data_IF_425910092595
#
_entry.id   IF_425910092595
#
_cell.length_a   1.000
_cell.length_b   1.000
_cell.length_c   1.000
_cell.angle_alpha   90.00
_cell.angle_beta   90.00
_cell.angle_gamma   90.00
#
_symmetry.space_group_name_H-M   'P 1'
#
loop_
_entity.id
_entity.type
_entity.pdbx_description
1 polymer ?
#
# COMPACT_ATOMS: atom_id res chain seq x y z
N UNK A 1 -13.58 -1.67 -15.61
CA UNK A 1 -13.67 -0.29 -15.47
C UNK A 1 -12.37 -0.21 -14.81
N UNK A 2 -11.97 0.79 -14.96
CA UNK A 2 -10.31 1.52 -14.80
C UNK A 2 -10.29 2.17 -13.53
N UNK A 3 -9.89 1.14 -12.54
CA UNK A 3 -9.61 1.54 -11.12
C UNK A 3 -8.97 2.71 -10.96
N UNK A 4 -7.57 3.27 -11.94
CA UNK A 4 -6.78 4.15 -11.97
C UNK A 4 -7.85 5.52 -12.26
N UNK A 5 -8.70 5.98 -13.11
CA UNK A 5 -9.56 6.74 -13.32
C UNK A 5 -10.29 7.19 -12.36
N UNK A 6 -10.92 6.11 -11.15
CA UNK A 6 -11.32 6.76 -9.82
C UNK A 6 -10.73 7.24 -8.94
N UNK A 7 -8.90 6.54 -9.11
CA UNK A 7 -8.47 7.34 -7.89
C UNK A 7 -7.56 8.55 -8.64
N UNK A 8 -7.55 9.11 -10.14
CA UNK A 8 -7.49 10.29 -10.56
C UNK A 8 -8.99 11.45 -10.33
N UNK A 9 -10.27 10.43 -9.99
CA UNK A 9 -11.27 11.86 -9.68
C UNK A 9 -11.84 11.61 -8.51
N UNK A 10 -11.16 12.22 -7.54
CA UNK A 10 -11.60 12.04 -6.16
C UNK A 10 -11.85 13.87 -6.34
N UNK A 11 -13.02 14.21 -5.77
CA UNK A 11 -13.81 15.53 -6.04
C UNK A 11 -15.00 14.81 -4.17
N UNK A 12 -14.37 16.08 -3.53
CA UNK A 12 -15.58 16.48 -2.36
C UNK A 12 -16.49 17.63 -1.87
N UNK A 13 -17.43 17.13 -1.39
CA UNK A 13 -18.14 19.12 -1.25
C UNK A 13 -17.77 19.00 0.54
N UNK A 14 -17.23 20.07 0.83
CA UNK A 14 -17.35 20.79 1.86
C UNK A 14 -17.99 22.01 1.84
N UNK A 15 -19.27 21.94 3.01
CA UNK A 15 -20.06 23.37 2.84
C UNK A 15 -20.58 23.87 1.40
N UNK A 16 -21.15 22.93 0.86
CA UNK A 16 -21.92 23.34 -0.46
C UNK A 16 -20.79 23.54 -1.65
N UNK A 17 -19.62 23.39 -1.80
CA UNK A 17 -18.49 23.73 -2.05
C UNK A 17 -17.79 22.48 -2.67
N UNK A 18 -17.89 22.36 -4.03
CA UNK A 18 -16.74 20.88 -4.27
C UNK A 18 -15.37 21.57 -4.47
N UNK A 19 -14.55 20.52 -4.32
CA UNK A 19 -13.03 20.55 -4.07
C UNK A 19 -12.71 19.37 -4.62
N UNK A 20 -11.41 19.63 -5.81
CA UNK A 20 -10.94 18.31 -6.23
C UNK A 20 -9.67 18.22 -5.36
N UNK A 21 -9.61 16.94 -4.96
CA UNK A 21 -8.39 16.78 -4.15
C UNK A 21 -7.15 16.32 -5.45
N UNK A 22 -6.06 17.51 -4.97
CA UNK A 22 -4.99 17.11 -6.19
C UNK A 22 -3.56 16.59 -5.71
N UNK A 23 -3.37 15.81 -3.99
CA UNK A 23 -2.70 14.98 -4.17
C UNK A 23 -3.39 14.37 -2.48
N UNK A 24 -2.58 12.74 -2.44
CA UNK A 24 -3.73 12.06 -1.01
C UNK A 24 -4.55 11.79 -1.56
N UNK A 25 -5.03 10.47 -0.91
CA UNK A 25 -6.42 10.03 -0.84
C UNK A 25 -7.63 10.25 0.07
N UNK A 26 -8.86 10.79 -0.14
CA UNK A 26 -9.51 11.42 0.39
C UNK A 26 -9.92 9.78 1.69
N UNK A 27 -10.12 11.19 2.85
CA UNK A 27 -10.60 9.87 4.09
C UNK A 27 -12.02 10.02 3.98
N UNK A 28 -12.78 9.43 2.53
CA UNK A 28 -13.74 9.48 2.55
C UNK A 28 -14.19 9.44 0.74
N UNK A 29 -14.69 8.14 -0.09
CA UNK A 29 -15.97 7.78 -0.19
C UNK A 29 -15.94 6.63 0.38
N UNK A 30 -16.82 5.20 0.85
CA UNK A 30 -16.89 4.82 1.06
C UNK A 30 -16.66 3.08 0.19
N UNK A 31 -16.58 3.84 -1.10
CA UNK A 31 -15.99 2.68 -2.46
C UNK A 31 -14.54 2.76 -1.86
N UNK A 32 -14.01 3.68 -1.42
CA UNK A 32 -12.02 3.97 -1.21
C UNK A 32 -11.78 2.66 -0.25
N UNK A 33 -12.08 2.43 0.48
CA UNK A 33 -11.62 1.31 1.22
C UNK A 33 -12.06 -0.30 0.35
N UNK A 34 -12.75 -0.29 -0.26
CA UNK A 34 -12.99 -1.37 -0.93
C UNK A 34 -12.02 -1.16 -2.24
N UNK A 35 -11.76 -0.74 -3.15
CA UNK A 35 -10.85 -0.29 -3.98
C UNK A 35 -9.26 -0.55 -3.73
N UNK A 36 -9.11 0.34 -2.17
CA UNK A 36 -8.06 -0.23 -1.64
C UNK A 36 -7.70 -1.65 -1.22
N UNK A 37 -8.62 -2.12 -1.29
CA UNK A 37 -8.13 -3.42 -0.62
C UNK A 37 -8.17 -4.33 -1.93
N UNK A 38 -9.14 -4.17 -3.05
CA UNK A 38 -8.59 -4.76 -4.39
C UNK A 38 -7.36 -4.53 -4.68
N UNK A 39 -6.78 -3.73 -5.07
CA UNK A 39 -5.54 -3.25 -5.72
C UNK A 39 -4.22 -3.42 -4.50
N UNK A 40 -4.75 -3.56 -3.32
CA UNK A 40 -3.64 -3.95 -2.17
C UNK A 40 -3.90 -5.68 -2.06
N UNK A 41 -4.69 -6.51 -2.73
CA UNK A 41 -5.07 -7.67 -2.64
C UNK A 41 -4.35 -8.38 -4.18
N UNK A 42 -4.23 -7.58 -4.95
CA UNK A 42 -3.36 -7.63 -6.31
C UNK A 42 -2.36 -7.82 -6.49
N UNK A 43 -1.41 -6.67 -5.37
CA UNK A 43 -0.28 -6.30 -5.50
C UNK A 43 0.25 -7.31 -4.43
N UNK A 44 -0.11 -8.03 -3.50
CA UNK A 44 -0.04 -8.80 -2.51
C UNK A 44 0.43 -9.70 -3.06
N UNK A 45 -0.65 -10.44 -4.18
CA UNK A 45 -0.49 -11.74 -5.07
C UNK A 45 0.92 -11.57 -6.16
N UNK A 46 0.47 -10.32 -6.38
CA UNK A 46 1.96 -10.57 -7.51
C UNK A 46 3.02 -10.12 -6.42
N UNK A 47 3.72 -9.19 -5.92
CA UNK A 47 4.64 -9.48 -4.82
C UNK A 47 4.74 -10.14 -4.58
N UNK A 48 4.26 -10.90 -3.28
CA UNK A 48 4.43 -12.22 -3.30
C UNK A 48 5.21 -13.57 -3.98
N UNK A 49 4.49 -13.26 -4.81
CA UNK A 49 4.78 -14.42 -6.26
C UNK A 49 6.13 -14.72 -6.70
N UNK A 50 6.87 -13.03 -6.93
CA UNK A 50 7.58 -12.56 -7.22
C UNK A 50 8.65 -12.65 -6.22
N UNK A 51 8.49 -12.70 -4.59
CA UNK A 51 9.39 -13.10 -4.03
C UNK A 51 10.13 -14.74 -4.01
N UNK A 52 11.05 -14.86 -3.87
CA UNK A 52 11.52 -16.27 -3.80
C UNK A 52 11.89 -16.84 -2.76
N UNK A 53 10.96 -16.54 -1.60
CA UNK A 53 11.16 -16.90 -0.63
C UNK A 53 9.65 -17.00 0.48
N UNK A 54 9.43 -17.57 1.54
CA UNK A 54 8.12 -17.36 1.90
C UNK A 54 8.06 -16.49 3.23
N UNK A 55 7.24 -15.40 3.02
CA UNK A 55 6.98 -14.20 4.06
C UNK A 55 6.11 -15.27 5.56
N UNK A 56 6.50 -15.59 6.50
CA UNK A 56 6.14 -16.43 7.18
C UNK A 56 5.00 -15.54 8.26
N UNK A 57 4.99 -14.53 8.43
CA UNK A 57 3.88 -13.14 8.57
C UNK A 57 3.28 -12.51 7.92
N UNK A 58 2.44 -11.67 7.27
CA UNK A 58 2.22 -11.01 6.02
C UNK A 58 0.63 -10.66 6.94
N UNK A 59 0.73 -9.25 7.49
CA UNK A 59 -1.02 -8.66 7.89
C UNK A 59 -1.14 -7.46 6.94
N UNK A 60 -2.10 -7.18 6.50
CA UNK A 60 -2.51 -5.99 6.22
C UNK A 60 -3.82 -5.32 6.76
N UNK A 61 -3.73 -3.60 6.40
CA UNK A 61 -4.51 -2.95 7.70
C UNK A 61 -4.69 -1.61 6.66
N UNK A 62 -5.71 -1.89 5.64
CA UNK A 62 -6.07 -0.88 4.50
C UNK A 62 -4.72 -0.47 3.67
N UNK A 63 -4.78 0.24 3.91
CA UNK A 63 -3.32 0.76 3.15
C UNK A 63 -1.32 0.44 3.58
N UNK A 64 -1.69 0.08 4.49
CA UNK A 64 -0.42 -0.85 5.63
C UNK A 64 -0.04 -1.81 5.84
N UNK A 65 0.63 -2.16 5.66
CA UNK A 65 1.45 -3.82 5.51
C UNK A 65 2.52 -4.09 6.54
N UNK A 66 2.18 -5.07 7.67
CA UNK A 66 2.89 -5.37 8.52
C UNK A 66 3.65 -6.89 8.24
N UNK A 67 4.86 -6.68 8.45
CA UNK A 67 5.48 -8.47 7.98
C UNK A 67 6.64 -8.50 8.80
N UNK A 68 7.15 -10.11 8.93
CA UNK A 68 7.90 -10.34 9.85
C UNK A 68 8.95 -11.19 9.02
N UNK A 69 10.02 -10.50 8.62
CA UNK A 69 11.31 -11.42 7.61
C UNK A 69 12.64 -10.45 8.35
N UNK A 70 13.55 -11.06 7.93
CA UNK A 70 15.01 -11.38 7.96
C UNK A 70 15.20 -9.99 7.13
N UNK A 71 16.06 -9.09 8.19
CA UNK A 71 16.68 -7.86 7.73
C UNK A 71 17.14 -7.90 6.20
N UNK A 72 18.31 -9.03 5.91
CA UNK A 72 18.67 -9.09 4.31
C UNK A 72 17.50 -9.17 3.73
N UNK A 73 16.41 -9.51 3.76
CA UNK A 73 15.06 -9.78 2.78
C UNK A 73 14.10 -8.70 2.62
N UNK A 74 14.21 -7.46 3.84
CA UNK A 74 13.74 -6.19 4.14
C UNK A 74 13.66 -5.24 2.51
N UNK A 75 14.90 -5.16 1.62
CA UNK A 75 15.41 -4.34 1.10
C UNK A 75 15.00 -5.04 -1.06
N UNK A 76 14.79 -6.73 -0.64
CA UNK A 76 14.06 -7.37 -1.86
C UNK A 76 12.71 -7.01 -2.02
N UNK A 77 12.21 -7.24 -0.40
CA UNK A 77 10.69 -6.73 -0.73
C UNK A 77 10.34 -5.48 -1.39
N UNK A 78 10.93 -4.30 -0.41
CA UNK A 78 10.87 -3.08 -0.68
C UNK A 78 11.17 -2.71 -2.01
N UNK A 79 11.90 -3.11 -2.98
CA UNK A 79 12.52 -3.20 -4.30
C UNK A 79 11.24 -3.68 -5.20
N UNK A 80 10.85 -4.63 -4.97
CA UNK A 80 9.61 -5.83 -5.08
C UNK A 80 8.22 -4.83 -5.62
N UNK A 81 8.36 -4.00 -4.21
CA UNK A 81 6.97 -3.37 -4.04
C UNK A 81 6.61 -2.07 -5.16
N UNK A 82 7.87 -1.45 -4.93
CA UNK A 82 8.19 -0.20 -5.69
C UNK A 82 8.30 -0.15 -6.99
N UNK A 83 8.42 -1.47 -7.59
CA UNK A 83 8.57 -1.82 -8.76
C UNK A 83 7.24 -2.57 -9.35
N UNK A 84 5.80 -2.30 -8.53
CA UNK A 84 4.81 -2.71 -8.86
C UNK A 84 4.08 -1.73 -9.80
N UNK A 85 4.42 -0.04 -9.46
CA UNK A 85 3.71 0.80 -10.08
C UNK A 85 4.63 2.24 -9.23
N UNK A 86 4.42 3.03 -10.56
CA UNK A 86 5.55 4.27 -10.59
C UNK A 86 4.72 5.29 -9.40
N UNK A 87 3.68 5.02 -9.26
CA UNK A 87 2.43 5.98 -8.54
C UNK A 87 2.65 5.65 -6.98
N UNK A 88 3.65 4.59 -6.61
CA UNK A 88 2.91 3.51 -5.38
C UNK A 88 4.43 3.70 -4.90
N UNK A 89 4.74 5.05 -3.90
CA UNK A 89 5.80 4.56 -3.35
C UNK A 89 5.45 3.87 -2.00
N UNK A 90 7.08 2.91 -1.56
CA UNK A 90 6.53 2.20 0.03
C UNK A 90 7.90 2.28 0.52
N UNK A 91 7.51 2.93 1.90
CA UNK A 91 8.96 3.46 2.41
C UNK A 91 8.36 2.42 3.90
N UNK A 92 9.41 1.53 4.59
CA UNK A 92 9.46 1.04 5.78
C UNK A 92 10.38 1.39 6.70
N UNK A 93 9.98 1.12 7.77
CA UNK A 93 10.50 1.02 9.61
C UNK A 93 10.66 -0.23 9.57
N UNK A 94 12.01 -0.48 10.16
CA UNK A 94 12.31 -1.54 10.99
C UNK A 94 12.84 -1.16 12.34
N UNK A 95 12.30 -2.13 13.29
CA UNK A 95 11.91 -1.62 14.75
C UNK A 95 13.67 -2.03 15.13
N UNK A 96 14.69 -1.23 16.04
CA UNK A 96 15.66 -1.40 16.29
C UNK A 96 15.95 -2.78 17.42
N UNK A 97 15.57 -3.18 17.91
CA UNK A 97 15.36 -4.18 19.51
C UNK A 97 15.24 -5.50 18.97
N UNK A 98 15.84 -5.77 18.31
CA UNK A 98 16.23 -7.36 18.23
C UNK A 98 14.83 -8.57 17.50
N UNK A 99 13.45 -8.05 17.18
CA UNK A 99 12.62 -8.56 16.42
C UNK A 99 12.49 -8.16 15.23
N UNK A 100 12.38 -9.19 14.38
CA UNK A 100 12.20 -8.97 12.65
C UNK A 100 11.09 -8.45 12.27
N UNK A 101 10.57 -7.46 12.72
CA UNK A 101 9.52 -6.90 12.30
C UNK A 101 9.10 -5.32 11.29
N UNK A 102 8.89 -5.76 10.43
CA UNK A 102 8.74 -4.98 8.89
C UNK A 102 7.47 -4.74 8.77
N UNK A 103 7.48 -3.02 9.17
CA UNK A 103 6.08 -2.58 8.87
C UNK A 103 6.50 -1.38 7.16
N UNK A 104 5.54 -1.49 6.59
CA UNK A 104 5.57 -0.96 4.77
C UNK A 104 4.09 0.23 4.91
N UNK A 105 4.93 1.20 5.08
CA UNK A 105 3.66 2.49 4.26
C UNK A 105 3.69 3.23 3.31
N UNK A 106 2.68 3.03 2.40
CA UNK A 106 2.27 4.09 1.64
C UNK A 106 2.59 5.55 1.58
N UNK A 107 3.41 5.89 0.96
CA UNK A 107 2.66 7.67 1.34
C UNK A 107 2.20 8.50 -0.14
#
# INVERSE_FOLDING_TARGET
IDIYYILDSTSFSFNGQFYEQIFGSPMGPRLLPILADIVMDDLETHCLSLLGFNVPMYYRYVDEIFTIVPRSKVEDIKSTFNNYHQRLAFTHETDSDSCNSYVQKRL
#
